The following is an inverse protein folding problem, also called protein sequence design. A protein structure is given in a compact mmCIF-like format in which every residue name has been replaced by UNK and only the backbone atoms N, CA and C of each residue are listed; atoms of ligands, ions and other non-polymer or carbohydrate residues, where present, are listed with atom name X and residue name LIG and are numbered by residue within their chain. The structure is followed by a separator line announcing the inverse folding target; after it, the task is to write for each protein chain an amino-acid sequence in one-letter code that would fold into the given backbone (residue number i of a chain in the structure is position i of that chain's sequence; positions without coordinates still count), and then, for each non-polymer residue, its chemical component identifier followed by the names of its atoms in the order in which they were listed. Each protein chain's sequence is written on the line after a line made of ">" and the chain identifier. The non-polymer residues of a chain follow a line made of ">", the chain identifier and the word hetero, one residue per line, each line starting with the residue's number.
data_IF_346277509550
#
_entry.id   IF_346277509550
#
_cell.length_a   1.000
_cell.length_b   1.000
_cell.length_c   1.000
_cell.angle_alpha   90.00
_cell.angle_beta   90.00
_cell.angle_gamma   90.00
#
_symmetry.space_group_name_H-M   'P 1'
#
loop_
_entity.id
_entity.type
_entity.pdbx_description
1 polymer ?
#
# COMPACT_ATOMS: atom_id res chain seq x y z
N UNK A 1 -14.99 -4.51 2.56
CA UNK A 1 -13.60 -3.73 2.30
C UNK A 1 -13.21 -4.26 1.43
N UNK A 2 -12.19 -3.53 0.61
CA UNK A 2 -10.83 -3.75 -0.14
C UNK A 2 -9.98 -4.23 -0.08
N UNK A 3 -9.71 -5.42 -0.64
CA UNK A 3 -8.37 -6.05 0.11
C UNK A 3 -8.10 -5.92 -1.41
N UNK A 4 -6.23 -6.35 -1.66
CA UNK A 4 -5.30 -6.58 -2.41
C UNK A 4 -4.35 -7.50 -2.31
N UNK A 5 -3.38 -7.89 -3.34
CA UNK A 5 -2.46 -8.79 -3.04
C UNK A 5 -1.31 -8.29 -3.40
N UNK A 6 -0.20 -7.97 -2.28
CA UNK A 6 1.17 -7.13 -2.00
C UNK A 6 1.88 -7.91 -1.49
N UNK A 7 3.27 -7.78 -1.38
CA UNK A 7 4.72 -8.29 -1.05
C UNK A 7 4.45 -7.76 0.24
N UNK A 8 4.12 -8.83 1.18
CA UNK A 8 4.38 -8.43 2.77
C UNK A 8 6.22 -8.88 3.09
N UNK A 9 6.87 -7.92 3.48
CA UNK A 9 7.89 -7.84 4.15
C UNK A 9 8.73 -9.03 5.40
N UNK A 10 6.87 -9.54 6.08
CA UNK A 10 7.22 -10.00 7.47
C UNK A 10 7.25 -11.69 6.74
N UNK A 11 6.02 -11.53 5.94
CA UNK A 11 5.47 -13.08 5.29
C UNK A 11 6.96 -13.75 4.11
N UNK A 12 7.66 -12.63 3.76
CA UNK A 12 8.13 -12.64 2.49
C UNK A 12 7.55 -13.21 1.46
N UNK A 13 6.32 -12.82 1.47
CA UNK A 13 5.20 -13.51 0.28
C UNK A 13 4.20 -12.45 -0.32
N UNK A 14 3.82 -12.76 -1.12
CA UNK A 14 2.23 -11.94 -1.73
C UNK A 14 1.44 -12.60 -1.14
N UNK A 15 0.81 -12.04 0.06
CA UNK A 15 -0.41 -11.70 1.07
C UNK A 15 -1.64 -11.16 0.21
N UNK A 16 -2.49 -11.34 0.64
CA UNK A 16 -3.83 -10.23 1.06
C UNK A 16 -3.58 -9.72 2.03
N UNK A 17 -4.15 -8.32 1.73
CA UNK A 17 -3.59 -7.19 2.37
C UNK A 17 -4.89 -6.38 2.57
N UNK A 18 -6.03 -5.88 3.96
CA UNK A 18 -7.09 -5.02 3.61
C UNK A 18 -6.91 -3.46 3.42
N UNK A 19 -7.14 -3.13 2.93
CA UNK A 19 -7.31 -1.35 3.02
C UNK A 19 -8.54 -1.03 3.92
N UNK A 20 -7.85 -0.18 4.83
CA UNK A 20 -7.80 0.25 6.61
C UNK A 20 -8.64 1.58 6.32
N UNK A 21 -8.08 2.24 5.50
CA UNK A 21 -7.98 4.11 5.39
C UNK A 21 -8.74 4.40 3.86
N UNK A 22 -9.72 3.27 3.28
CA UNK A 22 -11.01 3.58 2.30
C UNK A 22 -11.47 4.74 2.21
N UNK A 23 -11.84 5.55 3.52
CA UNK A 23 -12.43 6.88 3.74
C UNK A 23 -11.68 8.21 3.25
N UNK A 24 -10.22 7.90 3.20
CA UNK A 24 -9.53 9.27 2.68
C UNK A 24 -9.60 9.04 0.97
N UNK A 25 -10.92 10.14 0.83
CA UNK A 25 -10.60 10.26 -0.43
C UNK A 25 -9.08 10.98 -0.66
N UNK A 26 -8.77 11.01 -1.90
CA UNK A 26 -7.13 11.32 -2.39
C UNK A 26 -7.31 12.58 -2.70
N UNK A 27 -6.43 13.26 -1.79
CA UNK A 27 -7.03 14.90 -1.53
C UNK A 27 -4.90 15.48 -2.27
N UNK A 28 -4.81 15.18 -3.46
CA UNK A 28 -3.44 15.68 -4.24
C UNK A 28 -2.53 14.03 -4.76
N UNK A 29 -1.70 13.96 -5.03
CA UNK A 29 -0.64 13.09 -5.24
C UNK A 29 -0.13 12.27 -4.48
N UNK A 30 -0.77 12.36 -3.59
CA UNK A 30 0.09 11.50 -1.81
C UNK A 30 -0.78 10.58 -1.59
N UNK A 31 -1.10 9.00 -1.99
CA UNK A 31 -1.94 8.12 -1.43
C UNK A 31 -1.31 7.64 0.05
N UNK A 32 -2.06 7.76 0.50
CA UNK A 32 -2.04 7.78 2.26
C UNK A 32 -2.33 6.29 2.96
N UNK A 33 -2.73 5.15 1.87
CA UNK A 33 -3.70 3.99 2.37
C UNK A 33 -3.04 3.11 3.23
N UNK A 34 -3.68 2.87 4.45
CA UNK A 34 -3.16 2.04 5.34
C UNK A 34 -3.41 0.52 4.95
N UNK A 35 -2.50 -0.26 4.84
CA UNK A 35 -2.45 -1.83 4.56
C UNK A 35 -2.72 -2.73 5.40
N UNK A 36 -3.49 -3.60 5.76
CA UNK A 36 -3.00 -4.55 6.59
C UNK A 36 -2.77 -5.85 6.02
N UNK A 37 -1.63 -6.66 6.62
CA UNK A 37 -1.66 -8.17 5.88
C UNK A 37 -2.68 -8.83 6.72
N UNK A 38 -3.20 -9.70 6.19
CA UNK A 38 -4.38 -10.45 6.81
C UNK A 38 -3.24 -11.92 7.22
N UNK A 39 -2.39 -12.57 6.96
CA UNK A 39 -1.60 -13.31 7.61
C UNK A 39 -0.62 -13.15 8.37
N UNK A 40 -0.22 -11.79 8.61
CA UNK A 40 0.28 -11.77 9.58
C UNK A 40 0.24 -10.32 10.73
N UNK A 41 -0.86 -9.43 10.27
CA UNK A 41 -1.83 -8.79 10.85
C UNK A 41 -0.77 -6.91 10.94
N UNK A 42 0.56 -7.02 10.13
CA UNK A 42 1.25 -5.78 9.99
C UNK A 42 0.48 -5.31 9.34
N UNK A 43 0.94 -3.52 9.87
CA UNK A 43 0.20 -2.71 8.74
C UNK A 43 1.13 -1.82 8.44
N UNK A 44 0.94 -2.02 7.18
CA UNK A 44 2.20 -0.87 6.33
C UNK A 44 1.46 0.62 5.55
N UNK A 45 1.69 1.67 5.32
CA UNK A 45 1.36 2.44 4.61
C UNK A 45 1.94 2.64 3.12
N UNK A 46 1.02 2.74 2.25
CA UNK A 46 1.38 3.07 0.95
C UNK A 46 2.75 3.76 0.85
N UNK A 47 4.23 3.33 0.11
CA UNK A 47 5.06 4.27 -0.08
C UNK A 47 4.54 5.87 -0.60
N UNK A 48 4.90 6.64 -0.46
CA UNK A 48 4.46 7.91 -1.33
C UNK A 48 4.89 7.67 -3.12
N UNK A 49 4.24 7.92 -3.89
CA UNK A 49 4.07 7.39 -5.29
C UNK A 49 5.21 8.82 -5.24
N UNK A 50 6.90 8.35 -5.14
CA UNK A 50 7.80 9.00 -6.00
C UNK A 50 7.53 8.93 -7.51
N UNK A 51 6.94 10.22 -8.32
CA UNK A 51 6.73 9.95 -9.07
C UNK A 51 8.56 9.23 -9.71
N UNK A 52 8.03 8.41 -11.29
CA UNK A 52 9.32 8.12 -11.73
C UNK A 52 10.50 8.92 -11.92
N UNK A 53 11.88 8.63 -11.20
CA UNK A 53 12.82 9.65 -11.70
C UNK A 53 12.74 9.17 -13.43
N UNK A 54 12.18 10.50 -13.99
CA UNK A 54 11.94 10.51 -15.32
C UNK A 54 14.02 10.48 -15.96
N UNK A 55 14.22 9.63 -16.53
CA UNK A 55 15.35 9.19 -16.77
C UNK A 55 15.28 10.17 -18.25
N UNK A 56 16.20 10.98 -17.89
CA UNK A 56 16.32 11.98 -19.46
C UNK A 56 17.55 11.53 -19.71
N UNK A 57 17.40 10.65 -21.14
CA UNK A 57 18.72 10.02 -21.91
C UNK A 57 19.11 11.26 -22.42
#
# INVERSE_FOLDING_TARGET
>A
MESEKRWCENCMSHTLHEILDSDKVMVGKKTKFLYKCVNCGKKKRMPAFRGMAESTY
#
